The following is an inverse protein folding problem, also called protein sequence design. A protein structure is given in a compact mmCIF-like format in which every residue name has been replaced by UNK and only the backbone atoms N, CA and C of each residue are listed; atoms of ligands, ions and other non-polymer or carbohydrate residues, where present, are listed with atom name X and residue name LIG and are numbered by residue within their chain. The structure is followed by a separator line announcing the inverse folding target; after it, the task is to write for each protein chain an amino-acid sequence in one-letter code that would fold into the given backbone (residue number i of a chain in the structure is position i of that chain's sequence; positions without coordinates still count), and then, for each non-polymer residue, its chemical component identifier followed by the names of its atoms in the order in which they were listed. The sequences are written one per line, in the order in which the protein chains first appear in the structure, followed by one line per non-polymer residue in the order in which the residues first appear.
data_IF_989409976063
#
_entry.id   IF_989409976063
#
_cell.length_a   1.000
_cell.length_b   1.000
_cell.length_c   1.000
_cell.angle_alpha   90.00
_cell.angle_beta   90.00
_cell.angle_gamma   90.00
#
_symmetry.space_group_name_H-M   'P 1'
#
loop_
_entity.id
_entity.type
_entity.pdbx_description
1 polymer ?
#
# COMPACT_ATOMS: atom_id res chain seq x y z
N UNK A 1 -20.78 -2.61 25.44
CA UNK A 1 -20.91 -1.31 25.31
C UNK A 1 -19.89 -0.83 24.12
N UNK A 2 -20.74 -0.02 23.39
CA UNK A 2 -19.92 0.24 22.20
C UNK A 2 -18.77 1.73 22.44
N UNK A 3 -18.06 1.75 21.99
CA UNK A 3 -17.16 2.58 22.16
C UNK A 3 -17.68 4.10 21.02
N UNK A 4 -19.13 4.86 21.63
CA UNK A 4 -18.71 5.91 20.69
C UNK A 4 -17.54 7.18 20.71
N UNK A 5 -16.54 6.59 20.10
CA UNK A 5 -15.99 8.04 19.63
C UNK A 5 -16.93 9.03 19.44
N UNK A 6 -16.31 9.95 20.61
CA UNK A 6 -17.02 11.22 20.60
C UNK A 6 -15.78 11.99 19.46
N UNK A 7 -16.58 12.46 18.39
CA UNK A 7 -16.11 13.26 17.31
C UNK A 7 -15.50 14.78 18.37
N UNK A 8 -14.77 14.61 18.03
CA UNK A 8 -13.67 15.80 19.16
C UNK A 8 -13.78 17.28 17.97
N UNK A 9 -14.60 18.01 18.12
CA UNK A 9 -15.62 19.05 16.96
C UNK A 9 -14.14 20.25 17.40
N UNK A 10 -13.15 20.91 16.91
CA UNK A 10 -12.46 21.73 16.76
C UNK A 10 -12.57 22.69 15.79
N UNK A 11 -12.78 23.91 16.41
CA UNK A 11 -13.16 25.22 15.46
C UNK A 11 -11.75 25.80 15.32
N UNK A 12 -11.42 25.50 13.79
CA UNK A 12 -10.60 26.17 12.91
C UNK A 12 -10.58 27.61 13.09
N UNK A 13 -9.40 28.31 12.87
CA UNK A 13 -9.19 29.25 12.42
C UNK A 13 -8.52 29.57 10.87
N UNK A 14 -9.01 30.28 10.16
CA UNK A 14 -8.46 30.22 8.80
C UNK A 14 -8.74 31.52 7.78
N UNK A 15 -8.17 31.97 6.96
CA UNK A 15 -8.32 33.07 5.91
C UNK A 15 -9.44 32.14 4.85
N UNK A 16 -10.00 33.52 4.70
CA UNK A 16 -11.17 33.34 3.44
C UNK A 16 -10.25 32.24 2.27
N UNK A 17 -9.75 33.01 1.57
CA UNK A 17 -8.71 32.89 0.43
C UNK A 17 -8.77 31.27 0.29
N UNK A 18 -8.10 29.90 1.71
CA UNK A 18 -7.68 29.16 2.12
C UNK A 18 -9.03 28.07 2.07
N UNK A 19 -10.05 28.86 2.62
CA UNK A 19 -11.82 28.35 2.61
C UNK A 19 -12.47 27.98 1.20
N UNK A 20 -11.90 28.96 0.40
CA UNK A 20 -12.53 29.06 -0.64
C UNK A 20 -11.75 28.04 -1.64
N UNK A 21 -10.34 27.63 -1.63
CA UNK A 21 -9.96 26.40 -1.60
C UNK A 21 -10.24 25.07 -1.37
N UNK A 22 -10.63 25.05 0.00
CA UNK A 22 -10.93 24.11 0.68
C UNK A 22 -12.40 23.54 -0.16
N UNK A 23 -13.40 24.63 -0.01
CA UNK A 23 -14.74 24.44 -0.92
C UNK A 23 -15.09 24.03 -2.10
N UNK A 24 -13.90 24.81 -3.00
CA UNK A 24 -13.73 23.91 -4.36
C UNK A 24 -13.31 22.62 -4.49
N UNK A 25 -11.81 22.34 -4.06
CA UNK A 25 -11.40 20.83 -3.65
C UNK A 25 -12.44 19.27 -3.03
N UNK A 26 -13.55 20.48 -2.12
CA UNK A 26 -14.57 19.48 -1.77
C UNK A 26 -15.59 19.29 -2.42
N UNK A 27 -15.31 19.94 -3.66
CA UNK A 27 -16.73 19.87 -4.60
C UNK A 27 -16.03 19.12 -5.62
N UNK A 28 -14.95 19.05 -6.30
CA UNK A 28 -14.12 18.36 -7.08
C UNK A 28 -14.12 17.03 -6.71
N UNK A 29 -14.24 16.53 -5.18
CA UNK A 29 -13.73 15.31 -5.10
C UNK A 29 -15.23 14.55 -4.02
N UNK A 30 -16.32 15.25 -4.60
CA UNK A 30 -17.74 15.28 -4.20
C UNK A 30 -17.92 14.92 -2.92
N UNK A 31 -17.36 15.77 -1.47
CA UNK A 31 -16.87 15.44 -0.41
C UNK A 31 -17.23 16.90 0.57
N UNK A 32 -17.72 16.50 1.75
CA UNK A 32 -17.87 17.95 2.85
C UNK A 32 -16.36 18.81 2.94
N UNK A 33 -16.82 19.46 3.55
CA UNK A 33 -15.48 20.53 3.47
C UNK A 33 -14.71 20.16 4.51
N UNK A 34 -15.39 19.63 5.62
CA UNK A 34 -15.12 18.44 7.01
C UNK A 34 -14.41 17.82 6.57
N UNK A 35 -15.21 16.77 5.39
CA UNK A 35 -14.22 15.57 5.20
C UNK A 35 -13.00 15.78 4.06
N UNK A 36 -13.04 16.67 3.48
CA UNK A 36 -11.73 17.67 2.92
C UNK A 36 -10.77 18.09 3.92
N UNK A 37 -11.14 19.03 4.69
CA UNK A 37 -9.84 19.21 5.48
C UNK A 37 -8.93 18.38 6.46
N UNK A 38 -10.05 17.31 7.24
CA UNK A 38 -9.87 15.82 7.37
C UNK A 38 -8.52 14.75 6.59
N UNK A 39 -9.14 14.87 5.43
CA UNK A 39 -8.22 14.14 4.69
C UNK A 39 -6.89 14.86 4.25
N UNK A 40 -7.14 16.08 4.04
CA UNK A 40 -5.62 16.62 3.72
C UNK A 40 -4.67 16.35 4.84
N UNK A 41 -5.47 16.63 6.17
CA UNK A 41 -4.39 17.03 7.26
C UNK A 41 -4.00 15.03 7.50
N UNK A 42 -4.80 14.28 7.03
CA UNK A 42 -4.07 13.12 7.13
C UNK A 42 -3.14 12.56 5.63
N UNK A 43 -3.50 13.51 4.71
CA UNK A 43 -2.34 13.52 3.93
C UNK A 43 -1.12 14.31 4.07
N UNK A 44 -1.04 14.90 4.79
CA UNK A 44 -0.23 15.69 5.21
C UNK A 44 0.75 14.50 6.16
N UNK A 45 -0.11 14.05 7.22
CA UNK A 45 1.10 13.35 8.06
C UNK A 45 1.35 12.06 6.87
N UNK A 46 0.91 11.40 6.33
CA UNK A 46 1.19 10.34 4.87
C UNK A 46 2.31 10.88 4.63
N UNK A 47 2.67 12.27 4.18
CA UNK A 47 4.06 12.93 3.45
C UNK A 47 5.07 12.35 4.47
N UNK A 48 4.81 13.00 6.12
CA UNK A 48 6.26 12.76 6.93
C UNK A 48 6.69 11.11 6.89
N UNK A 49 5.53 10.08 6.31
CA UNK A 49 6.46 9.00 6.68
C UNK A 49 6.74 8.56 4.86
N UNK A 50 5.97 9.01 3.67
CA UNK A 50 6.48 8.87 2.74
C UNK A 50 7.89 9.89 2.13
N UNK A 51 8.25 10.50 2.51
CA UNK A 51 9.27 11.40 2.42
C UNK A 51 11.15 10.98 2.72
N UNK A 52 10.76 9.54 3.67
CA UNK A 52 12.11 8.97 4.30
C UNK A 52 12.45 8.39 3.49
N UNK A 53 11.78 7.61 1.97
CA UNK A 53 12.48 6.70 1.77
C UNK A 53 11.79 6.61 -0.33
N UNK A 54 12.54 7.98 -0.64
CA UNK A 54 12.67 7.34 -2.07
C UNK A 54 13.54 6.38 -2.66
N UNK A 55 14.29 5.63 -1.59
CA UNK A 55 15.24 4.40 -1.83
C UNK A 55 14.24 3.18 -2.05
N UNK A 56 13.82 2.84 -3.44
CA UNK A 56 13.22 1.23 -3.25
C UNK A 56 13.72 0.28 -2.60
N UNK A 57 12.96 0.22 -1.30
CA UNK A 57 12.87 -1.09 -0.43
C UNK A 57 13.27 -2.06 -1.21
N UNK A 58 14.19 -2.96 -1.36
CA UNK A 58 14.49 -4.04 -2.32
C UNK A 58 15.08 -5.10 -1.21
N UNK A 59 14.65 -6.10 -0.85
CA UNK A 59 14.93 -7.50 -0.30
C UNK A 59 15.33 -9.01 -1.35
N UNK A 60 16.35 -9.21 -1.00
CA UNK A 60 16.72 -10.32 -1.77
C UNK A 60 16.98 -12.03 -1.36
N UNK A 61 16.15 -12.78 -1.08
CA UNK A 61 16.54 -14.27 -0.34
C UNK A 61 16.63 -15.19 -1.49
N UNK A 62 17.64 -16.07 -1.20
CA UNK A 62 17.91 -17.60 -1.91
C UNK A 62 16.81 -18.11 -1.41
N UNK A 63 16.04 -19.20 -2.28
CA UNK A 63 15.09 -20.06 -2.11
C UNK A 63 15.62 -21.31 -2.26
N UNK A 64 15.15 -22.63 -1.96
CA UNK A 64 15.58 -23.73 -1.41
C UNK A 64 15.60 -24.58 -2.50
N UNK A 65 14.85 -24.42 -3.82
CA UNK A 65 14.83 -24.68 -4.87
C UNK A 65 15.88 -23.83 -5.98
N UNK A 66 17.07 -23.01 -5.42
CA UNK A 66 17.95 -22.97 -6.24
C UNK A 66 18.07 -21.04 -6.93
N UNK A 67 16.70 -20.60 -6.71
CA UNK A 67 16.46 -19.84 -7.39
C UNK A 67 16.47 -18.62 -6.27
N UNK A 68 16.37 -16.79 -6.64
CA UNK A 68 16.82 -16.32 -5.78
C UNK A 68 15.54 -15.31 -5.86
N UNK A 69 14.72 -14.85 -5.05
CA UNK A 69 13.10 -13.92 -4.79
C UNK A 69 13.74 -12.98 -4.28
N UNK A 70 13.25 -12.18 -5.18
CA UNK A 70 13.32 -10.26 -5.29
C UNK A 70 11.94 -9.83 -4.74
N UNK A 71 11.68 -9.10 -3.57
CA UNK A 71 11.20 -8.09 -3.25
C UNK A 71 11.24 -6.94 -3.10
N UNK A 72 9.84 -5.98 -3.75
CA UNK A 72 10.18 -4.97 -3.61
C UNK A 72 8.88 -4.07 -3.78
N UNK A 73 8.97 -2.70 -3.10
CA UNK A 73 7.63 -1.95 -3.37
C UNK A 73 6.78 -1.13 -1.82
N UNK A 74 6.14 -0.54 -1.70
CA UNK A 74 6.08 0.85 -1.18
C UNK A 74 5.63 -0.34 0.31
N UNK A 75 5.21 -1.30 0.72
CA UNK A 75 4.37 -2.27 1.49
C UNK A 75 5.56 -3.30 1.97
N UNK A 76 7.06 -3.30 1.34
CA UNK A 76 7.89 -4.52 1.75
C UNK A 76 8.35 -4.53 3.18
N UNK A 77 8.44 -3.31 3.71
CA UNK A 77 8.77 -3.29 5.23
C UNK A 77 7.63 -3.28 5.80
N UNK A 78 6.18 -2.93 5.62
CA UNK A 78 4.71 -2.73 6.47
C UNK A 78 4.72 -3.94 7.08
N UNK A 79 4.34 -5.36 5.71
CA UNK A 79 3.92 -6.89 5.87
C UNK A 79 5.30 -7.13 6.35
N UNK A 80 4.84 -8.16 7.31
CA UNK A 80 5.67 -8.83 7.79
C UNK A 80 5.30 -10.40 7.42
N UNK A 81 5.82 -10.84 6.15
CA UNK A 81 5.39 -12.11 5.79
C UNK A 81 6.61 -13.04 5.28
N UNK A 82 6.66 -14.41 5.89
CA UNK A 82 7.47 -15.33 5.33
C UNK A 82 7.83 -15.64 3.67
N UNK A 83 9.15 -14.69 3.49
CA UNK A 83 8.80 -15.01 1.37
C UNK A 83 9.78 -16.25 1.25
N UNK A 84 9.80 -17.27 2.12
CA UNK A 84 10.84 -18.20 1.73
C UNK A 84 9.49 -19.40 0.70
N UNK A 85 8.55 -19.03 1.36
CA UNK A 85 7.26 -19.99 0.81
C UNK A 85 7.12 -19.91 -0.66
N UNK A 86 6.19 -21.59 -0.98
CA UNK A 86 6.02 -20.71 -2.44
C UNK A 86 4.71 -19.92 -2.64
N UNK A 87 4.86 -19.39 -4.18
CA UNK A 87 4.42 -18.10 -4.27
C UNK A 87 2.65 -18.35 -4.09
N UNK A 88 2.23 -19.51 -4.37
CA UNK A 88 0.87 -19.60 -4.24
C UNK A 88 0.49 -19.51 -2.69
N UNK A 89 1.31 -20.16 -1.75
CA UNK A 89 1.19 -19.96 -0.15
C UNK A 89 1.26 -18.55 -0.09
N UNK A 90 2.46 -17.90 -0.15
CA UNK A 90 2.67 -16.21 -0.46
C UNK A 90 1.42 -15.34 -0.99
N UNK A 91 0.98 -15.86 -1.79
CA UNK A 91 -0.45 -15.29 -2.67
C UNK A 91 -1.55 -14.87 -1.05
N UNK A 92 -1.79 -16.34 -0.65
CA UNK A 92 -3.11 -16.28 0.39
C UNK A 92 -2.49 -15.63 1.52
N UNK A 93 -1.20 -15.67 2.55
CA UNK A 93 -0.62 -14.19 3.13
C UNK A 93 -0.69 -12.88 2.95
N UNK A 94 -0.38 -12.70 2.09
CA UNK A 94 -0.80 -11.39 1.54
C UNK A 94 -1.96 -10.58 1.67
N UNK A 95 -2.86 -11.75 0.27
CA UNK A 95 -4.05 -11.43 0.32
C UNK A 95 -4.78 -11.36 1.70
N UNK A 96 -4.99 -12.16 2.66
CA UNK A 96 -4.77 -11.85 4.37
C UNK A 96 -4.42 -10.65 5.10
N UNK A 97 -3.14 -10.71 4.98
CA UNK A 97 -2.53 -9.03 5.11
C UNK A 97 -3.32 -7.95 4.81
N UNK A 98 -3.02 -7.94 3.50
CA UNK A 98 -4.08 -6.58 3.03
C UNK A 98 -5.74 -6.51 3.13
N UNK A 99 -6.41 -7.99 3.24
CA UNK A 99 -7.23 -7.48 4.27
C UNK A 99 -7.47 -7.24 5.71
N UNK A 100 -6.31 -7.42 6.34
CA UNK A 100 -6.34 -6.94 8.15
C UNK A 100 -5.82 -5.57 7.66
N UNK A 101 -5.04 -5.21 6.59
CA UNK A 101 -4.59 -3.67 6.76
C UNK A 101 -5.85 -2.70 5.78
N UNK A 102 -6.53 -3.37 5.72
CA UNK A 102 -7.40 -2.51 5.12
C UNK A 102 -8.79 -2.84 5.95
N UNK A 103 -8.96 -3.84 7.25
CA UNK A 103 -9.57 -3.34 8.51
C UNK A 103 -8.79 -2.50 9.64
N UNK A 104 -7.73 -3.02 9.85
CA UNK A 104 -6.74 -1.94 10.74
C UNK A 104 -6.70 -0.48 10.63
N UNK A 105 -6.90 -0.01 9.33
CA UNK A 105 -7.00 1.56 9.21
C UNK A 105 -7.32 2.08 8.66
N UNK A 106 -8.61 2.63 8.97
CA UNK A 106 -9.86 3.77 8.18
C UNK A 106 -9.32 4.17 7.17
N UNK A 107 -8.14 4.89 7.05
CA UNK A 107 -7.13 5.46 5.92
C UNK A 107 -6.76 4.42 5.06
N UNK A 108 -6.01 3.42 5.38
CA UNK A 108 -5.88 2.46 4.19
C UNK A 108 -7.24 1.78 3.62
N UNK A 109 -8.15 1.91 4.56
CA UNK A 109 -9.70 1.37 4.08
C UNK A 109 -9.67 2.45 3.20
N UNK A 110 -9.28 3.59 2.90
CA UNK A 110 -9.68 4.22 1.98
C UNK A 110 -9.00 4.55 1.11
N UNK A 111 -7.48 4.57 0.75
CA UNK A 111 -6.78 3.77 -0.32
C UNK A 111 -7.25 2.39 -0.72
N UNK A 112 -8.13 1.68 -0.32
CA UNK A 112 -8.72 0.26 -0.69
C UNK A 112 -10.30 0.54 -1.32
N UNK A 113 -10.53 1.92 -0.76
CA UNK A 113 -12.78 2.24 -1.29
C UNK A 113 -12.05 2.46 -3.18
N UNK A 114 -11.16 3.11 -3.56
CA UNK A 114 -11.41 3.32 -4.68
C UNK A 114 -10.68 2.58 -5.80
N UNK A 115 -10.09 0.54 -5.29
CA UNK A 115 -9.42 0.28 -6.21
C UNK A 115 -10.07 -0.70 -6.23
N UNK A 116 -10.03 -1.80 -6.65
CA UNK A 116 -9.78 -3.57 -6.37
C UNK A 116 -8.28 -3.96 -6.41
N UNK A 117 -8.68 -4.01 -5.36
CA UNK A 117 -7.05 -4.34 -5.18
C UNK A 117 -6.64 -5.50 -4.87
N UNK A 118 -6.30 -6.47 -5.69
CA UNK A 118 -6.14 -8.33 -5.67
C UNK A 118 -4.53 -8.24 -5.78
N UNK A 119 -4.28 -9.54 -5.71
CA UNK A 119 -2.84 -10.56 -5.73
C UNK A 119 -2.72 -11.23 -6.92
N UNK A 120 -2.46 -10.49 -7.76
CA UNK A 120 -1.91 -11.27 -9.14
C UNK A 120 -0.96 -12.03 -9.36
N UNK A 121 -1.23 -13.28 -10.07
CA UNK A 121 -0.02 -14.33 -9.60
C UNK A 121 0.40 -14.41 -11.41
N UNK A 122 1.45 -14.78 -11.66
CA UNK A 122 1.85 -15.20 -12.99
C UNK A 122 2.91 -16.67 -12.57
N UNK A 123 3.29 -17.13 -13.24
CA UNK A 123 4.07 -18.09 -13.16
C UNK A 123 5.42 -18.26 -11.84
N UNK A 124 6.27 -16.98 -12.09
CA UNK A 124 7.39 -16.60 -11.40
C UNK A 124 7.32 -15.28 -10.42
N UNK A 125 6.27 -14.59 -10.41
CA UNK A 125 5.73 -13.37 -9.74
C UNK A 125 4.40 -12.96 -9.16
N UNK A 126 4.35 -12.38 -8.17
CA UNK A 126 3.51 -11.82 -7.57
C UNK A 126 3.25 -10.44 -7.70
N UNK A 127 2.17 -9.53 -7.99
CA UNK A 127 2.17 -8.64 -7.65
C UNK A 127 0.59 -7.71 -7.15
N UNK A 128 0.85 -7.00 -6.61
CA UNK A 128 -0.30 -6.05 -6.04
C UNK A 128 -1.06 -4.83 -7.35
N UNK A 129 -1.83 -5.88 -7.54
CA UNK A 129 -2.58 -4.79 -8.89
C UNK A 129 -4.43 -3.90 -8.67
N UNK A 130 -4.49 -2.85 -9.28
CA UNK A 130 -5.90 -2.42 -9.38
C UNK A 130 -6.25 -3.33 -10.16
N UNK A 131 -7.86 -3.63 -10.05
CA UNK A 131 -8.65 -4.19 -11.02
C UNK A 131 -8.05 -5.25 -12.04
N UNK A 132 -7.41 -6.06 -11.34
CA UNK A 132 -6.61 -7.30 -12.16
C UNK A 132 -5.10 -6.75 -13.16
N UNK A 133 -4.97 -5.40 -13.58
CA UNK A 133 -4.52 -5.32 -14.72
C UNK A 133 -3.27 -4.15 -14.56
N UNK A 134 -3.45 -3.11 -13.24
CA UNK A 134 -2.65 -2.10 -13.24
C UNK A 134 -1.89 -2.25 -11.86
N UNK A 135 -0.40 -2.45 -11.78
CA UNK A 135 0.46 -2.64 -10.83
C UNK A 135 0.22 -1.27 -9.93
N UNK A 136 0.42 -1.99 -8.68
CA UNK A 136 -0.16 -0.38 -7.78
C UNK A 136 1.16 -0.33 -7.15
N UNK A 137 2.38 -0.87 -7.29
CA UNK A 137 3.71 -0.71 -6.95
C UNK A 137 3.72 -1.02 -5.56
N UNK A 138 2.94 -1.40 -5.04
CA UNK A 138 2.64 -1.78 -3.60
C UNK A 138 3.63 -2.95 -3.12
N UNK A 139 3.71 -4.46 -3.40
CA UNK A 139 4.60 -5.40 -3.77
C UNK A 139 4.87 -5.94 -4.59
N UNK A 140 5.55 -6.19 -5.21
CA UNK A 140 5.91 -7.01 -6.22
C UNK A 140 7.17 -7.91 -5.87
N UNK A 141 6.65 -9.25 -5.91
CA UNK A 141 7.62 -10.48 -5.65
C UNK A 141 8.09 -10.97 -6.98
N UNK A 142 9.52 -11.59 -7.45
CA UNK A 142 9.88 -11.90 -8.73
C UNK A 142 10.83 -13.37 -8.37
N UNK A 143 10.86 -14.34 -8.81
CA UNK A 143 11.78 -15.44 -8.69
C UNK A 143 12.48 -15.65 -10.05
N UNK A 144 13.87 -15.39 -9.63
CA UNK A 144 14.80 -15.58 -11.00
C UNK A 144 15.83 -16.92 -10.66
N UNK A 145 16.21 -17.13 -11.76
CA UNK A 145 17.45 -18.09 -11.77
C UNK A 145 18.75 -17.69 -10.79
N UNK A 146 19.20 -18.25 -9.96
CA UNK A 146 20.62 -17.30 -9.72
C UNK A 146 21.52 -18.17 -10.40
N UNK A 147 21.90 -16.81 -11.11
CA UNK A 147 22.86 -17.14 -12.28
C UNK A 147 24.19 -17.48 -11.73
N UNK A 148 24.39 -18.92 -11.30
CA UNK A 148 25.76 -20.33 -11.49
C UNK A 148 25.22 -21.31 -12.47
N UNK A 149 26.19 -20.77 -13.47
CA UNK A 149 25.90 -21.73 -14.90
C UNK A 149 25.73 -21.16 -15.68
N UNK A 150 26.29 -19.92 -16.22
CA UNK A 150 27.04 -19.00 -17.07
C UNK A 150 27.87 -18.78 -17.26
N UNK A 151 28.63 -19.84 -17.35
CA UNK A 151 30.09 -19.94 -17.97
C UNK A 151 30.80 -21.46 -18.00
N UNK A 152 30.93 -22.42 -18.13
CA UNK A 152 31.40 -23.62 -18.89
C UNK A 152 30.91 -23.95 -20.25
N UNK A 153 31.40 -23.64 -21.27
CA UNK A 153 31.99 -23.87 -22.25
C UNK A 153 31.82 -22.97 -23.80
#
# INVERSE_FOLDING_TARGET
MGKNLADVEYKMRMTQDLKDKIVESAKEHNRSMNADIVARLEDSFLATVDTANSQADIKIIPLSNGKKRVIYGKLLNTLDLDYTQSLSDLKVDIELALETLSRSSIWKALQFLTKDVIVAQGNSHLNIVDNGKKGLGWLVIEDHYGNRDAKND
#
